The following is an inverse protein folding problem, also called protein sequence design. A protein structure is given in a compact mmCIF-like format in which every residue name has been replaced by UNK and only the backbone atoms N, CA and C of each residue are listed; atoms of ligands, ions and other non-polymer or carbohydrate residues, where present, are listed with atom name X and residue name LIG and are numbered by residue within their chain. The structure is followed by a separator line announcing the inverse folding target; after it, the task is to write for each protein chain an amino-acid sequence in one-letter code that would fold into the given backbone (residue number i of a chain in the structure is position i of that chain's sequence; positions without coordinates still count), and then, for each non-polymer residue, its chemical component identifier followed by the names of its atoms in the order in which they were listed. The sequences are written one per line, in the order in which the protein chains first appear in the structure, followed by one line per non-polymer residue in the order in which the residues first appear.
data_IF_093275789388
#
_entry.id   IF_093275789388
#
_cell.length_a   1.000
_cell.length_b   1.000
_cell.length_c   1.000
_cell.angle_alpha   90.00
_cell.angle_beta   90.00
_cell.angle_gamma   90.00
#
_symmetry.space_group_name_H-M   'P 1'
#
loop_
_entity.id
_entity.type
_entity.pdbx_description
1 polymer ?
#
# COMPACT_ATOMS: atom_id res chain seq x y z
N UNK A 1 -7.50 -1.02 0.24
CA UNK A 1 -7.02 -0.51 1.50
C UNK A 1 -6.94 1.53 1.64
N UNK A 2 -7.08 1.86 1.01
CA UNK A 2 -6.40 3.63 0.95
C UNK A 2 -8.14 4.19 0.87
N UNK A 3 -8.81 3.99 0.99
CA UNK A 3 -10.53 4.19 1.25
C UNK A 3 -11.32 4.05 2.40
N UNK A 4 -10.73 3.56 3.37
CA UNK A 4 -11.02 3.40 4.46
C UNK A 4 -9.92 4.23 5.69
N UNK A 5 -8.78 4.36 5.01
CA UNK A 5 -7.85 5.71 5.81
C UNK A 5 -8.37 6.51 5.63
N UNK A 6 -8.86 7.42 4.12
CA UNK A 6 -9.71 8.13 3.32
C UNK A 6 -10.66 9.11 4.41
N UNK A 7 -11.59 7.53 4.80
CA UNK A 7 -12.60 7.45 4.85
C UNK A 7 -12.75 8.23 6.97
N UNK A 8 -12.03 7.37 7.45
CA UNK A 8 -11.36 7.52 8.89
C UNK A 8 -11.07 8.73 9.19
N UNK A 9 -10.03 9.53 8.22
CA UNK A 9 -9.42 10.64 8.51
C UNK A 9 -10.22 12.07 8.36
N UNK A 10 -11.10 11.84 7.47
CA UNK A 10 -12.32 12.99 7.19
C UNK A 10 -13.20 12.99 8.14
N UNK A 11 -13.31 11.65 9.16
CA UNK A 11 -14.16 12.17 10.57
C UNK A 11 -12.99 12.09 11.24
N UNK A 12 -11.81 11.85 11.50
CA UNK A 12 -10.95 12.33 12.61
C UNK A 12 -10.96 14.16 12.39
N UNK A 13 -10.81 14.16 11.30
CA UNK A 13 -10.11 15.48 10.90
C UNK A 13 -11.31 16.55 10.87
N UNK A 14 -12.64 16.34 11.13
CA UNK A 14 -13.68 17.44 11.17
C UNK A 14 -13.80 17.57 12.53
N UNK A 15 -14.35 19.28 13.27
CA UNK A 15 -14.79 19.91 14.08
C UNK A 15 -12.80 20.36 14.98
N UNK A 16 -11.94 19.56 14.21
CA UNK A 16 -10.49 20.22 14.82
C UNK A 16 -10.15 21.13 13.83
N UNK A 17 -8.68 22.02 14.15
CA UNK A 17 -7.45 22.47 13.30
C UNK A 17 -7.10 21.68 11.95
N UNK A 18 -7.04 20.95 11.61
CA UNK A 18 -6.97 20.35 10.45
C UNK A 18 -8.48 19.77 9.69
N UNK A 19 -9.65 19.97 9.88
CA UNK A 19 -11.05 20.05 9.14
C UNK A 19 -10.51 19.67 7.67
N UNK A 20 -9.73 21.37 7.06
CA UNK A 20 -9.60 21.50 5.69
C UNK A 20 -7.82 20.69 5.14
N UNK A 21 -7.49 20.04 6.23
CA UNK A 21 -6.07 19.17 6.50
C UNK A 21 -6.23 18.43 4.57
N UNK A 22 -5.42 17.95 3.58
CA UNK A 22 -5.25 17.27 2.60
C UNK A 22 -4.54 16.32 2.81
N UNK A 23 -5.29 15.11 3.03
CA UNK A 23 -4.50 13.78 2.70
C UNK A 23 -4.50 13.16 1.35
N UNK A 24 -3.13 13.00 1.16
CA UNK A 24 -2.17 12.56 -0.10
C UNK A 24 -1.91 11.07 0.45
N UNK A 25 -2.39 9.95 -0.54
CA UNK A 25 -2.25 8.51 -0.45
C UNK A 25 -0.85 8.22 -1.64
N UNK A 26 -0.03 7.55 -1.51
CA UNK A 26 0.74 7.08 -2.57
C UNK A 26 0.69 5.81 -2.34
N UNK A 27 0.09 5.12 -3.18
CA UNK A 27 -0.42 3.51 -3.56
C UNK A 27 1.08 3.54 -4.28
N UNK A 28 1.63 2.37 -3.75
CA UNK A 28 2.54 1.49 -3.89
C UNK A 28 1.54 -0.10 -4.33
N UNK A 29 2.23 -0.15 -5.81
CA UNK A 29 1.14 -1.50 -6.24
C UNK A 29 2.25 -2.78 -5.48
N UNK A 30 1.60 -3.89 -4.63
CA UNK A 30 1.92 -5.16 -4.35
C UNK A 30 3.40 -5.55 -5.68
N UNK A 31 4.15 -6.22 -5.13
CA UNK A 31 5.26 -6.57 -5.59
C UNK A 31 6.05 -7.98 -4.84
N UNK A 32 6.09 -8.93 -5.76
CA UNK A 32 6.35 -9.84 -4.86
C UNK A 32 7.33 -10.67 -6.23
N UNK A 33 9.01 -11.47 -5.33
CA UNK A 33 9.73 -12.07 -5.99
C UNK A 33 9.33 -13.85 -5.63
N UNK A 34 9.66 -14.23 -6.89
CA UNK A 34 9.69 -15.43 -6.57
C UNK A 34 11.09 -15.93 -6.29
N UNK A 35 10.95 -16.91 -5.12
CA UNK A 35 12.38 -17.33 -4.67
C UNK A 35 12.91 -18.63 -5.10
N UNK A 36 12.35 -19.48 -6.36
CA UNK A 36 12.78 -20.42 -6.90
C UNK A 36 13.31 -19.61 -8.62
N UNK A 37 12.62 -18.64 -8.69
CA UNK A 37 13.00 -17.98 -10.32
C UNK A 37 13.92 -16.78 -10.17
N UNK A 38 13.38 -16.08 -8.96
CA UNK A 38 13.64 -14.37 -9.12
C UNK A 38 12.82 -13.57 -10.22
N UNK A 39 11.88 -14.23 -10.24
CA UNK A 39 10.66 -13.36 -10.58
C UNK A 39 10.37 -12.40 -10.10
N UNK A 40 10.19 -11.05 -11.10
CA UNK A 40 9.51 -10.22 -9.76
C UNK A 40 8.07 -10.37 -10.71
N UNK A 41 7.03 -10.09 -9.86
CA UNK A 41 5.16 -10.42 -10.21
C UNK A 41 4.95 -8.64 -9.37
N UNK A 42 3.78 -8.86 -10.17
CA UNK A 42 2.47 -7.84 -9.80
C UNK A 42 1.90 -8.30 -8.66
N UNK A 43 1.38 -8.11 -7.63
CA UNK A 43 0.70 -9.05 -6.79
C UNK A 43 -0.32 -8.30 -6.29
N UNK A 44 -1.42 -8.53 -7.27
CA UNK A 44 -2.86 -8.34 -7.31
C UNK A 44 -3.54 -9.20 -6.13
N UNK A 45 -3.53 -10.59 -6.04
CA UNK A 45 -3.88 -11.40 -4.61
C UNK A 45 -2.88 -12.31 -3.93
N UNK A 46 -3.23 -12.05 -2.98
CA UNK A 46 -2.35 -13.01 -1.71
C UNK A 46 -2.06 -14.54 -2.40
N UNK A 47 -2.36 -15.01 -3.26
CA UNK A 47 -2.09 -16.32 -3.53
C UNK A 47 -1.65 -16.10 -4.71
N UNK A 48 -1.26 -15.22 -5.94
CA UNK A 48 -0.86 -15.48 -7.15
C UNK A 48 0.37 -16.80 -7.38
N UNK A 49 0.05 -17.32 -8.63
CA UNK A 49 1.60 -18.42 -8.74
C UNK A 49 2.36 -17.69 -9.69
N UNK A 50 3.40 -17.79 -9.76
CA UNK A 50 4.61 -17.38 -10.44
C UNK A 50 4.22 -18.80 -12.04
N UNK A 51 4.72 -17.70 -12.99
CA UNK A 51 4.95 -18.40 -14.23
C UNK A 51 5.74 -19.54 -14.23
N UNK A 52 6.30 -19.58 -13.28
CA UNK A 52 7.63 -21.10 -13.07
C UNK A 52 6.98 -22.08 -12.66
N UNK A 53 5.43 -21.86 -11.95
CA UNK A 53 4.79 -22.98 -11.32
C UNK A 53 5.00 -23.36 -9.61
N UNK A 54 5.66 -21.84 -9.27
CA UNK A 54 6.09 -22.18 -7.83
C UNK A 54 5.04 -20.94 -7.29
N UNK A 55 4.96 -21.52 -5.82
CA UNK A 55 3.96 -20.77 -4.91
C UNK A 55 4.92 -20.08 -4.06
N UNK A 56 6.58 -20.28 -3.96
CA UNK A 56 7.78 -19.80 -3.57
C UNK A 56 7.41 -18.11 -3.68
N UNK A 57 6.96 -16.83 -3.31
CA UNK A 57 6.88 -16.00 -3.50
C UNK A 57 7.14 -14.88 -1.63
N UNK A 58 8.13 -14.04 -2.34
CA UNK A 58 7.89 -13.51 -0.70
C UNK A 58 7.91 -11.51 -1.72
N UNK A 59 6.62 -10.99 -0.78
CA UNK A 59 6.26 -9.86 -0.71
C UNK A 59 7.43 -8.81 -0.70
N UNK A 60 8.10 -7.96 -1.80
CA UNK A 60 9.03 -6.88 -1.37
C UNK A 60 8.59 -5.61 -1.86
N UNK A 61 7.38 -5.38 -1.75
CA UNK A 61 7.33 -3.91 -1.98
C UNK A 61 5.36 -3.69 -1.74
N UNK A 62 4.70 -3.01 -1.58
CA UNK A 62 2.62 -2.97 -1.53
C UNK A 62 2.65 -3.14 0.24
N UNK A 63 3.54 -3.36 0.90
CA UNK A 63 3.14 -3.40 2.25
C UNK A 63 3.36 -2.18 3.57
N UNK A 64 3.76 -1.87 2.65
CA UNK A 64 4.18 -0.14 3.50
C UNK A 64 3.03 0.54 3.81
N UNK A 65 2.69 0.99 5.19
CA UNK A 65 2.16 1.90 5.60
C UNK A 65 2.87 3.03 6.05
N UNK A 66 3.57 3.73 5.97
CA UNK A 66 4.38 4.96 6.02
C UNK A 66 3.98 6.18 6.15
N UNK A 67 4.00 7.48 7.20
CA UNK A 67 3.52 8.71 6.90
C UNK A 67 5.51 9.25 6.25
N UNK A 68 5.38 10.25 4.52
CA UNK A 68 6.48 10.45 3.93
C UNK A 68 6.68 12.18 4.69
N UNK A 69 5.63 12.40 4.66
CA UNK A 69 5.87 13.81 4.93
C UNK A 69 4.58 14.47 5.60
N UNK A 70 4.58 15.77 6.30
CA UNK A 70 3.63 16.71 7.21
C UNK A 70 3.94 18.06 6.78
N UNK A 71 3.05 18.50 6.02
CA UNK A 71 3.03 20.33 5.63
C UNK A 71 2.06 20.93 6.75
N UNK A 72 2.86 21.81 7.30
CA UNK A 72 2.14 22.71 8.40
C UNK A 72 2.76 23.98 7.70
N UNK A 73 1.31 24.65 7.74
CA UNK A 73 1.04 26.13 6.86
C UNK A 73 0.97 27.36 8.63
#
# INVERSE_FOLDING_TARGET
MPDAIRFCFDICSKDTLLEDAKLEINEIPGLGCCQSCGAEIELEEIFDLCSCGSNQITCIAGEELKIKEIEVY
#
